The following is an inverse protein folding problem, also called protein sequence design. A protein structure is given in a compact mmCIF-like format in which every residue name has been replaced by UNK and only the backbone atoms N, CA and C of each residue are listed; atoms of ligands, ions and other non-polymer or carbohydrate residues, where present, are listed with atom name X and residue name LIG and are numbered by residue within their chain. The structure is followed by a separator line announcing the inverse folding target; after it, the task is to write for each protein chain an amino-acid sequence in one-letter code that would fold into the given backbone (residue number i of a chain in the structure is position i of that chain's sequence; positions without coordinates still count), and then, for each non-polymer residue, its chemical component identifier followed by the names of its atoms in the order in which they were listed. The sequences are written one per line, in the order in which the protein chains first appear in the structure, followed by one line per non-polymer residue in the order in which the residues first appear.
data_IF_627320415018
#
_entry.id   IF_627320415018
#
_cell.length_a   1.000
_cell.length_b   1.000
_cell.length_c   1.000
_cell.angle_alpha   90.00
_cell.angle_beta   90.00
_cell.angle_gamma   90.00
#
_symmetry.space_group_name_H-M   'P 1'
#
loop_
_entity.id
_entity.type
_entity.pdbx_description
1 polymer ?
#
# COMPACT_ATOMS: atom_id res chain seq x y z
N UNK A 1 -49.61 58.60 -48.34
CA UNK A 1 -48.01 57.15 -48.32
C UNK A 1 -48.30 56.89 -46.78
N UNK A 2 -48.57 55.02 -46.69
CA UNK A 2 -48.20 54.20 -45.76
C UNK A 2 -47.37 54.50 -44.33
N UNK A 3 -48.01 54.32 -43.54
CA UNK A 3 -48.42 53.01 -42.97
C UNK A 3 -47.28 52.67 -41.42
N UNK A 4 -47.53 52.48 -40.48
CA UNK A 4 -47.58 51.58 -39.35
C UNK A 4 -46.53 51.39 -38.32
N UNK A 5 -46.74 51.20 -37.41
CA UNK A 5 -46.42 50.51 -35.95
C UNK A 5 -44.86 50.49 -35.15
N UNK A 6 -45.40 49.80 -33.96
CA UNK A 6 -44.74 50.09 -32.23
C UNK A 6 -43.57 49.14 -32.74
N UNK A 7 -42.64 49.47 -31.80
CA UNK A 7 -41.80 48.35 -30.66
C UNK A 7 -40.94 48.81 -29.80
N UNK A 8 -40.89 48.67 -28.62
CA UNK A 8 -39.88 48.75 -27.79
C UNK A 8 -38.97 47.89 -27.45
N UNK A 9 -37.32 48.09 -27.57
CA UNK A 9 -36.62 46.94 -26.89
C UNK A 9 -36.07 47.19 -25.62
N UNK A 10 -36.04 46.51 -24.55
CA UNK A 10 -35.55 46.35 -23.33
C UNK A 10 -34.34 45.32 -23.81
N UNK A 11 -33.22 45.34 -23.32
CA UNK A 11 -32.44 44.28 -23.35
C UNK A 11 -31.98 43.41 -22.50
N UNK A 12 -32.30 42.12 -22.76
CA UNK A 12 -32.36 40.98 -21.89
C UNK A 12 -30.76 41.13 -21.74
N UNK A 13 -30.36 41.10 -20.41
CA UNK A 13 -28.89 40.31 -19.94
C UNK A 13 -29.49 39.08 -19.61
N UNK A 14 -28.72 38.42 -19.86
CA UNK A 14 -29.07 36.80 -19.48
C UNK A 14 -27.70 36.51 -18.83
N UNK A 15 -27.73 36.33 -17.47
CA UNK A 15 -26.73 35.84 -16.88
C UNK A 15 -27.17 34.36 -16.69
N UNK A 16 -25.93 33.79 -17.37
CA UNK A 16 -25.46 32.33 -17.35
C UNK A 16 -25.10 31.93 -15.70
N UNK A 17 -25.91 31.41 -14.98
CA UNK A 17 -25.37 31.22 -13.70
C UNK A 17 -24.91 29.10 -13.83
N UNK A 18 -24.00 28.88 -13.93
CA UNK A 18 -23.81 27.68 -14.10
C UNK A 18 -23.42 27.44 -12.45
N UNK A 19 -24.93 26.46 -12.36
CA UNK A 19 -24.81 26.15 -11.20
C UNK A 19 -23.72 24.40 -11.12
N UNK A 20 -22.91 24.94 -10.03
CA UNK A 20 -22.11 23.80 -9.78
C UNK A 20 -22.82 22.78 -9.07
N UNK A 21 -23.62 21.89 -9.32
CA UNK A 21 -24.20 21.19 -8.48
C UNK A 21 -23.05 19.89 -8.03
N UNK A 22 -22.68 19.62 -6.68
CA UNK A 22 -21.98 19.12 -6.12
C UNK A 22 -22.80 17.81 -6.08
N UNK A 23 -22.26 16.46 -6.87
CA UNK A 23 -23.31 15.26 -6.49
C UNK A 23 -22.98 14.95 -5.49
N UNK A 24 -24.40 14.13 -4.96
CA UNK A 24 -24.40 13.40 -3.42
C UNK A 24 -23.65 12.10 -3.41
N UNK A 25 -22.82 11.39 -4.98
CA UNK A 25 -22.10 11.10 -5.19
C UNK A 25 -20.56 11.58 -4.68
N UNK A 26 -20.34 12.80 -4.62
CA UNK A 26 -18.86 13.11 -4.43
C UNK A 26 -18.33 13.43 -2.97
N UNK A 27 -20.13 13.36 -2.00
CA UNK A 27 -19.73 13.50 -0.60
C UNK A 27 -19.65 11.41 -0.20
N UNK A 28 -19.41 10.93 -0.92
CA UNK A 28 -19.74 9.39 -0.47
C UNK A 28 -18.08 8.79 -0.04
N UNK A 29 -18.16 8.07 0.83
CA UNK A 29 -16.89 7.58 1.89
C UNK A 29 -16.53 6.75 0.56
N UNK A 30 -14.99 7.11 -0.39
CA UNK A 30 -14.26 6.07 -0.81
C UNK A 30 -14.63 4.60 -0.19
N UNK A 31 -13.92 4.49 0.92
CA UNK A 31 -14.17 2.84 1.69
C UNK A 31 -14.27 2.39 1.30
N UNK A 32 -16.17 2.99 1.87
CA UNK A 32 -17.57 1.72 1.97
C UNK A 32 -17.45 1.99 0.69
N UNK A 33 -17.50 2.59 -0.39
CA UNK A 33 -17.39 2.16 -2.07
C UNK A 33 -16.80 1.19 -2.45
N UNK A 34 -15.48 1.18 -2.30
CA UNK A 34 -14.79 0.03 -2.78
C UNK A 34 -14.72 -1.33 -1.56
N UNK A 35 -14.85 -0.80 -0.39
CA UNK A 35 -15.01 -2.39 0.32
C UNK A 35 -16.39 -3.08 -0.15
N UNK A 36 -17.38 -2.67 -0.60
CA UNK A 36 -18.57 -3.43 -1.62
C UNK A 36 -18.32 -4.46 -2.64
N UNK A 37 -17.12 -4.14 -3.41
CA UNK A 37 -16.94 -4.93 -4.50
C UNK A 37 -15.99 -6.08 -4.46
N UNK A 38 -16.49 -7.01 -4.97
CA UNK A 38 -15.79 -8.62 -4.22
C UNK A 38 -15.15 -9.34 -5.61
N UNK A 39 -15.39 -8.60 -7.32
CA UNK A 39 -14.44 -8.29 -8.30
C UNK A 39 -14.06 -7.62 -8.69
N UNK A 40 -12.68 -7.71 -9.42
CA UNK A 40 -12.11 -7.04 -10.35
C UNK A 40 -13.08 -6.28 -11.31
N UNK A 41 -12.62 -4.61 -11.73
CA UNK A 41 -13.34 -4.41 -12.64
C UNK A 41 -12.89 -4.78 -14.06
N UNK A 42 -13.29 -5.05 -15.30
CA UNK A 42 -13.07 -5.49 -16.84
C UNK A 42 -12.38 -4.81 -17.40
N UNK A 43 -11.93 -4.04 -16.98
CA UNK A 43 -10.47 -3.16 -17.90
C UNK A 43 -9.01 -3.92 -17.97
N UNK A 44 -8.81 -3.47 -18.41
CA UNK A 44 -6.79 -3.74 -18.14
C UNK A 44 -6.17 -3.42 -16.66
N UNK A 45 -4.82 -4.37 -16.90
CA UNK A 45 -5.08 -3.76 -15.50
C UNK A 45 -3.90 -2.88 -15.46
N UNK A 46 -4.76 -1.95 -14.31
CA UNK A 46 -3.63 -0.25 -14.15
C UNK A 46 -3.71 0.31 -13.03
N UNK A 47 -2.80 0.53 -12.28
CA UNK A 47 -2.42 1.55 -11.35
C UNK A 47 -3.07 2.78 -11.83
N UNK A 48 -3.85 3.65 -10.78
CA UNK A 48 -4.15 4.83 -10.75
C UNK A 48 -4.24 5.44 -9.64
N UNK A 49 -3.20 6.41 -9.69
CA UNK A 49 -3.13 7.50 -8.41
C UNK A 49 -1.94 7.18 -7.62
N UNK A 50 -2.12 7.73 -6.02
CA UNK A 50 -0.61 7.41 -5.06
C UNK A 50 -1.51 6.01 -4.32
N UNK A 51 -0.27 5.42 -3.92
CA UNK A 51 -0.37 4.08 -2.90
C UNK A 51 -1.89 4.64 -2.21
N UNK A 52 -1.91 5.79 -1.37
CA UNK A 52 -3.01 5.83 -0.45
C UNK A 52 -3.82 6.66 -0.99
N UNK A 53 -4.35 6.80 -1.93
CA UNK A 53 -4.92 7.92 -2.84
C UNK A 53 -5.47 7.64 -4.03
N UNK A 54 -5.75 6.67 -4.54
CA UNK A 54 -5.91 5.95 -5.95
C UNK A 54 -7.12 4.54 -6.07
N UNK A 55 -6.63 4.19 -6.82
CA UNK A 55 -7.89 2.78 -7.27
C UNK A 55 -6.91 1.77 -8.69
N UNK A 56 -7.31 0.94 -8.80
CA UNK A 56 -6.94 -0.29 -9.13
C UNK A 56 -7.76 -0.86 -10.58
N UNK A 57 -7.64 -0.27 -11.70
CA UNK A 57 -8.19 -1.22 -12.33
C UNK A 57 -7.85 -2.67 -13.26
N UNK A 58 -8.63 -3.61 -13.32
CA UNK A 58 -8.36 -4.84 -13.74
C UNK A 58 -7.38 -5.96 -12.91
N UNK A 59 -7.95 -5.49 -11.60
CA UNK A 59 -6.76 -6.10 -10.51
C UNK A 59 -6.83 -7.97 -11.28
N UNK A 60 -5.37 -8.16 -11.02
CA UNK A 60 -4.70 -9.52 -10.86
C UNK A 60 -4.35 -10.39 -9.41
N UNK A 61 -5.55 -11.63 -9.49
CA UNK A 61 -5.05 -12.21 -7.86
C UNK A 61 -4.23 -12.91 -8.20
N UNK A 62 -3.75 -12.90 -6.97
CA UNK A 62 -2.36 -14.01 -6.33
C UNK A 62 -2.89 -15.17 -6.10
N UNK A 63 -2.82 -16.05 -7.19
CA UNK A 63 -2.92 -17.52 -6.43
C UNK A 63 -3.32 -17.87 -5.34
N UNK A 64 -4.43 -18.53 -4.63
CA UNK A 64 -4.58 -18.36 -2.82
C UNK A 64 -3.28 -19.20 -2.52
N UNK A 65 -3.10 -20.53 -3.31
CA UNK A 65 -1.31 -20.88 -3.09
C UNK A 65 -0.65 -21.52 -4.67
N UNK A 66 0.74 -21.10 -4.15
CA UNK A 66 1.51 -21.57 -5.28
C UNK A 66 2.87 -22.32 -4.37
N UNK A 67 3.66 -22.52 -5.52
CA UNK A 67 4.88 -23.79 -4.91
C UNK A 67 5.57 -23.23 -3.45
N UNK A 68 5.84 -22.18 -3.33
CA UNK A 68 6.56 -21.30 -2.44
C UNK A 68 5.81 -20.45 -1.88
N UNK A 69 3.79 -20.12 -1.79
CA UNK A 69 3.19 -19.51 -1.00
C UNK A 69 2.09 -19.50 -0.44
N UNK A 70 1.62 -19.24 0.21
CA UNK A 70 0.21 -19.24 0.27
C UNK A 70 -0.02 -17.92 0.80
N UNK A 71 -1.54 -16.83 0.15
CA UNK A 71 -2.42 -16.06 0.59
C UNK A 71 -2.86 -16.21 2.11
N UNK A 72 -2.94 -15.33 2.59
CA UNK A 72 -3.33 -15.49 4.02
C UNK A 72 -4.71 -14.72 4.16
N UNK A 73 -5.25 -14.66 5.40
CA UNK A 73 -6.41 -14.01 5.54
C UNK A 73 -7.49 -13.97 4.52
N UNK A 74 -7.72 -14.90 3.51
CA UNK A 74 -8.44 -15.15 2.17
C UNK A 74 -10.18 -14.82 2.50
N UNK A 75 -10.56 -14.37 3.44
CA UNK A 75 -11.62 -13.87 3.92
C UNK A 75 -11.81 -12.37 3.92
N UNK A 76 -10.60 -12.02 3.82
CA UNK A 76 -10.68 -10.73 4.10
C UNK A 76 -10.45 -9.93 2.07
N UNK A 77 -10.64 -10.73 1.18
CA UNK A 77 -10.68 -10.82 -0.40
C UNK A 77 -9.59 -9.72 -0.68
N UNK A 78 -8.14 -9.32 0.21
CA UNK A 78 -7.18 -8.44 -0.44
C UNK A 78 -6.32 -9.08 -1.11
N UNK A 79 -6.24 -10.21 -2.07
CA UNK A 79 -5.04 -10.61 -2.67
C UNK A 79 -4.84 -10.58 -3.72
N UNK A 80 -5.72 -9.32 -4.05
CA UNK A 80 -5.28 -8.70 -5.81
C UNK A 80 -4.62 -7.30 -5.56
N UNK A 81 -3.76 -7.28 -7.05
CA UNK A 81 -2.97 -6.74 -7.33
C UNK A 81 -2.40 -6.34 -8.75
N UNK A 82 -1.45 -4.96 -8.84
CA UNK A 82 -1.10 -5.18 -10.13
C UNK A 82 -0.45 -6.12 -10.74
N UNK A 83 -0.19 -6.50 -12.13
CA UNK A 83 0.41 -7.66 -12.44
C UNK A 83 1.73 -7.41 -12.31
N UNK A 84 2.36 -6.86 -11.74
CA UNK A 84 3.98 -6.77 -11.57
C UNK A 84 4.26 -7.00 -10.27
N UNK A 85 3.16 -6.72 -9.41
CA UNK A 85 2.90 -6.66 -7.89
C UNK A 85 2.98 -8.35 -7.59
N UNK A 86 2.27 -8.83 -8.71
CA UNK A 86 1.91 -10.34 -8.25
C UNK A 86 2.75 -11.18 -8.61
N UNK A 87 3.89 -10.39 -10.08
CA UNK A 87 5.16 -11.37 -10.15
C UNK A 87 6.18 -11.39 -9.46
N UNK A 88 6.21 -9.88 -8.72
CA UNK A 88 7.24 -9.99 -7.60
C UNK A 88 6.95 -10.21 -6.31
N UNK A 89 5.68 -10.93 -5.98
CA UNK A 89 5.41 -11.98 -4.62
C UNK A 89 5.79 -13.46 -5.16
N UNK A 90 5.71 -13.27 -6.36
CA UNK A 90 5.95 -14.90 -6.65
C UNK A 90 7.39 -14.88 -6.95
N UNK A 91 7.92 -14.11 -7.04
CA UNK A 91 10.01 -13.87 -7.39
C UNK A 91 10.31 -14.11 -5.78
N UNK A 92 9.60 -13.11 -5.18
CA UNK A 92 10.29 -12.83 -3.51
C UNK A 92 10.09 -14.44 -2.93
N UNK A 93 8.66 -15.11 -3.29
CA UNK A 93 8.90 -16.34 -3.00
C UNK A 93 9.58 -17.33 -3.29
N UNK A 94 10.31 -17.34 -4.21
CA UNK A 94 11.11 -18.30 -4.41
C UNK A 94 12.42 -18.09 -4.29
N UNK A 95 12.73 -16.37 -3.75
CA UNK A 95 13.68 -16.06 -3.20
C UNK A 95 13.99 -16.44 -1.64
N UNK A 96 12.80 -16.19 -0.99
CA UNK A 96 12.52 -17.21 0.38
C UNK A 96 13.49 -18.22 0.26
N UNK A 97 13.33 -19.32 -0.13
CA UNK A 97 13.34 -20.83 -0.28
C UNK A 97 15.12 -20.82 -0.65
N UNK A 98 15.43 -20.15 -1.12
CA UNK A 98 17.33 -19.45 -1.43
C UNK A 98 17.91 -19.37 0.16
N UNK A 99 16.91 -18.70 1.14
CA UNK A 99 17.20 -18.21 2.46
C UNK A 99 17.06 -18.97 3.27
N UNK A 100 16.33 -20.62 3.12
CA UNK A 100 16.12 -21.26 4.01
C UNK A 100 14.59 -21.06 4.30
N UNK A 101 13.51 -20.48 4.03
CA UNK A 101 12.82 -20.95 4.08
C UNK A 101 11.77 -21.85 3.53
N UNK A 102 10.65 -22.44 3.56
CA UNK A 102 9.63 -23.07 2.77
C UNK A 102 8.73 -22.63 1.34
N UNK A 103 8.98 -20.81 1.80
CA UNK A 103 8.49 -19.95 1.05
C UNK A 103 7.85 -18.49 1.69
N UNK A 104 6.78 -17.89 1.39
CA UNK A 104 5.78 -16.61 2.14
C UNK A 104 5.01 -17.62 2.75
N UNK A 105 4.23 -16.71 3.75
CA UNK A 105 2.88 -16.45 3.72
C UNK A 105 2.76 -14.65 3.55
N UNK A 106 1.79 -14.88 2.53
CA UNK A 106 1.76 -13.45 2.08
C UNK A 106 -0.07 -12.94 2.61
N UNK A 107 0.37 -11.38 2.82
CA UNK A 107 -0.99 -10.91 3.76
C UNK A 107 -1.53 -10.08 3.05
N UNK A 108 -2.02 -8.52 3.27
CA UNK A 108 -2.90 -8.17 2.29
C UNK A 108 -2.17 -7.62 0.94
N UNK A 109 -2.57 -7.75 0.18
CA UNK A 109 -2.40 -6.81 -0.80
C UNK A 109 -3.36 -5.91 -1.41
N UNK A 110 -4.04 -5.71 -2.36
CA UNK A 110 -4.99 -4.93 -1.97
C UNK A 110 -6.36 -5.53 -2.60
N UNK A 111 -7.55 -4.28 -2.28
CA UNK A 111 -9.09 -4.88 -2.96
C UNK A 111 -9.54 -5.16 -4.31
N UNK A 112 -10.08 -6.17 -4.72
CA UNK A 112 -10.55 -6.45 -6.09
C UNK A 112 -10.09 -5.13 -6.73
N UNK A 113 -10.82 -3.87 -6.80
CA UNK A 113 -10.55 -2.78 -7.08
C UNK A 113 -9.57 -1.94 -6.75
N UNK A 114 -8.74 -2.20 -5.46
CA UNK A 114 -7.95 -1.25 -4.95
C UNK A 114 -8.98 -0.17 -3.92
N UNK A 115 -8.65 1.14 -4.06
CA UNK A 115 -9.39 2.13 -3.48
C UNK A 115 -8.83 1.65 -1.68
N UNK A 116 -9.54 3.09 -1.16
CA UNK A 116 -9.29 3.11 0.33
C UNK A 116 -10.09 1.72 1.06
N UNK A 117 -8.81 1.36 2.03
CA UNK A 117 -9.20 0.01 2.74
C UNK A 117 -9.11 -0.37 4.19
N UNK A 118 -10.09 -1.15 4.77
CA UNK A 118 -9.66 -1.19 6.41
C UNK A 118 -8.32 -1.82 6.48
N UNK A 119 -8.25 -1.28 7.70
CA UNK A 119 -6.95 -1.70 8.40
C UNK A 119 -5.20 -0.99 8.15
N UNK A 120 -5.51 -0.18 6.53
CA UNK A 120 -4.35 0.17 6.10
C UNK A 120 -4.47 1.90 5.47
N UNK A 121 -3.71 2.52 5.61
CA UNK A 121 -3.43 3.88 4.79
C UNK A 121 -3.12 3.60 3.47
N UNK A 122 -2.51 2.63 3.35
CA UNK A 122 -2.25 2.29 1.67
C UNK A 122 -2.68 1.37 0.96
N UNK A 123 -2.21 0.33 -0.04
CA UNK A 123 -2.89 -0.59 -0.44
C UNK A 123 -3.97 -0.59 -1.83
N UNK A 124 -3.86 1.08 -1.92
CA UNK A 124 -4.96 1.42 -2.83
C UNK A 124 -4.76 0.94 -4.77
N UNK A 125 -3.79 0.93 -4.92
CA UNK A 125 -2.99 0.87 -6.19
C UNK A 125 -2.90 -0.72 -6.60
N UNK A 126 -2.97 -1.71 -5.98
CA UNK A 126 -1.96 -2.98 -6.40
C UNK A 126 -0.78 -2.68 -6.66
N UNK A 127 0.24 -2.07 -5.65
CA UNK A 127 1.37 -1.74 -5.61
C UNK A 127 2.03 -1.97 -4.06
N UNK A 128 1.55 -2.41 -3.53
CA UNK A 128 1.98 -2.59 -1.63
C UNK A 128 1.42 -4.22 -1.57
N UNK A 129 2.28 -4.97 -0.72
CA UNK A 129 2.06 -6.51 -0.21
C UNK A 129 2.75 -6.66 1.25
N UNK A 130 2.03 -6.35 1.96
CA UNK A 130 2.25 -7.39 3.40
C UNK A 130 3.14 -8.66 3.41
N UNK A 131 3.97 -9.08 3.66
CA UNK A 131 4.81 -10.00 4.04
C UNK A 131 5.12 -10.53 5.73
N UNK A 132 4.33 -11.86 5.94
CA UNK A 132 4.41 -12.12 7.24
C UNK A 132 6.24 -12.16 7.70
N UNK A 133 6.43 -12.10 8.70
CA UNK A 133 7.79 -12.42 9.23
C UNK A 133 7.78 -13.69 9.71
N UNK A 134 6.42 -14.62 9.66
CA UNK A 134 6.43 -15.83 9.87
C UNK A 134 7.09 -16.41 8.83
N UNK A 135 8.14 -17.54 8.85
CA UNK A 135 8.55 -18.32 8.28
C UNK A 135 7.89 -19.36 7.91
N UNK A 136 7.18 -20.22 6.72
CA UNK A 136 6.36 -21.27 6.56
C UNK A 136 6.66 -22.32 7.03
N UNK A 137 6.11 -23.06 8.10
CA UNK A 137 6.27 -24.52 8.58
C UNK A 137 5.47 -25.34 7.41
N UNK A 138 4.79 -25.13 6.68
CA UNK A 138 4.42 -25.97 5.70
C UNK A 138 3.59 -24.74 5.07
N UNK A 139 3.67 -24.87 3.74
CA UNK A 139 2.48 -24.57 2.60
C UNK A 139 1.30 -25.38 2.41
N UNK A 140 0.42 -26.02 2.79
CA UNK A 140 -0.10 -26.61 2.74
C UNK A 140 -1.69 -25.92 3.55
N UNK A 141 -1.62 -24.77 4.84
CA UNK A 141 -2.62 -24.35 5.25
C UNK A 141 -4.27 -24.81 4.66
N UNK A 142 -5.33 -24.99 5.23
CA UNK A 142 -6.50 -25.16 4.69
C UNK A 142 -7.12 -23.31 4.94
N UNK A 143 -8.00 -22.98 4.21
CA UNK A 143 -8.40 -21.45 4.37
C UNK A 143 -8.64 -21.12 5.95
N UNK A 144 -9.43 -21.93 6.30
CA UNK A 144 -9.38 -21.70 7.93
C UNK A 144 -8.21 -21.47 9.13
N UNK A 145 -7.16 -22.20 8.59
CA UNK A 145 -5.92 -21.55 9.34
C UNK A 145 -5.27 -20.76 8.78
N UNK A 146 -5.36 -20.49 7.63
CA UNK A 146 -4.63 -19.20 6.82
C UNK A 146 -5.76 -17.82 7.19
N UNK A 147 -6.94 -18.06 8.12
CA UNK A 147 -7.76 -17.09 8.85
C UNK A 147 -7.72 -16.74 10.44
N UNK A 148 -7.08 -18.07 10.28
CA UNK A 148 -6.73 -18.38 12.19
C UNK A 148 -5.39 -17.64 12.59
N UNK A 149 -4.37 -18.08 12.02
CA UNK A 149 -2.88 -18.29 12.36
C UNK A 149 -2.36 -17.00 12.48
N UNK A 150 -1.87 -16.13 13.67
CA UNK A 150 -1.39 -14.98 13.29
C UNK A 150 0.36 -15.04 12.95
N UNK A 151 1.02 -14.05 12.58
CA UNK A 151 2.58 -13.92 12.57
C UNK A 151 3.26 -13.88 13.80
N UNK A 152 4.78 -13.91 13.38
CA UNK A 152 5.75 -13.60 14.48
C UNK A 152 6.23 -12.61 14.78
N UNK A 153 5.97 -11.89 15.99
CA UNK A 153 6.39 -10.60 16.16
C UNK A 153 8.19 -10.66 16.49
N UNK A 154 8.66 -9.89 16.15
CA UNK A 154 10.11 -9.87 16.07
C UNK A 154 10.59 -8.65 17.19
N UNK A 155 9.46 -7.99 17.67
CA UNK A 155 10.74 -6.65 18.06
C UNK A 155 10.56 -7.06 19.74
N UNK A 156 11.31 -6.26 20.49
CA UNK A 156 11.12 -6.27 22.15
C UNK A 156 10.14 -5.86 22.07
N UNK A 157 9.26 -5.71 24.00
CA UNK A 157 8.47 -5.41 24.89
C UNK A 157 8.95 -3.60 24.49
N UNK A 158 10.27 -3.24 24.99
CA UNK A 158 10.96 -2.25 25.29
C UNK A 158 10.92 -1.14 23.52
N UNK A 159 10.03 -1.98 22.98
CA UNK A 159 10.65 -1.50 21.57
C UNK A 159 12.04 -1.11 20.47
N UNK A 160 13.17 -1.51 21.35
CA UNK A 160 14.18 -1.15 21.45
C UNK A 160 15.57 -1.94 20.37
N UNK A 161 14.67 -3.29 20.36
CA UNK A 161 15.72 -4.24 19.96
C UNK A 161 14.42 -4.81 19.42
N UNK A 162 15.04 -6.00 18.19
CA UNK A 162 15.03 -7.11 17.65
C UNK A 162 14.63 -7.97 18.87
N UNK A 163 13.75 -9.16 19.17
CA UNK A 163 13.96 -9.96 20.24
C UNK A 163 14.43 -11.59 19.16
N UNK A 164 13.96 -12.80 20.33
CA UNK A 164 14.85 -14.03 19.58
C UNK A 164 14.24 -15.04 18.50
N UNK A 165 13.40 -14.25 18.05
CA UNK A 165 12.15 -14.10 16.70
C UNK A 165 13.20 -13.90 15.57
N UNK A 166 14.13 -13.01 15.79
CA UNK A 166 14.80 -12.38 14.52
C UNK A 166 15.86 -13.37 13.59
N UNK A 167 15.85 -13.40 13.05
CA UNK A 167 17.04 -14.39 12.34
C UNK A 167 17.66 -13.77 10.60
N UNK A 168 18.82 -14.26 11.06
CA UNK A 168 19.54 -14.04 9.38
C UNK A 168 19.04 -14.27 8.23
N UNK A 169 18.42 -15.33 8.16
CA UNK A 169 17.44 -15.48 6.92
C UNK A 169 16.42 -14.50 6.48
N UNK A 170 15.33 -13.94 7.80
CA UNK A 170 14.84 -12.47 7.67
C UNK A 170 15.49 -11.54 6.78
N UNK A 171 16.92 -11.06 7.53
CA UNK A 171 17.80 -9.76 6.83
C UNK A 171 17.85 -10.14 5.74
N UNK A 172 18.56 -11.66 5.37
CA UNK A 172 18.29 -11.50 3.75
C UNK A 172 17.02 -11.59 2.70
N UNK A 173 15.83 -12.24 3.39
CA UNK A 173 14.76 -12.23 2.37
C UNK A 173 14.69 -10.31 2.22
N UNK A 174 14.43 -9.87 3.32
CA UNK A 174 14.34 -7.98 3.01
C UNK A 174 15.38 -6.95 1.97
N UNK A 175 17.35 -7.99 2.63
CA UNK A 175 17.98 -7.44 1.46
C UNK A 175 17.62 -7.94 -0.16
N UNK A 176 16.91 -9.16 -0.13
CA UNK A 176 16.60 -9.36 -1.08
C UNK A 176 15.65 -8.73 -1.98
N UNK A 177 14.56 -8.15 -1.56
CA UNK A 177 13.35 -7.89 -2.15
C UNK A 177 13.77 -5.95 -1.84
N UNK A 178 14.69 -5.55 -1.25
CA UNK A 178 15.16 -4.20 -1.53
C UNK A 178 16.20 -4.17 -2.70
N UNK A 179 16.73 -5.38 -2.98
CA UNK A 179 17.99 -5.11 -3.98
C UNK A 179 17.08 -5.14 -5.73
N UNK A 180 15.42 -5.62 -5.13
CA UNK A 180 14.67 -5.86 -6.64
C UNK A 180 14.72 -4.41 -6.67
N UNK A 181 14.67 -3.78 -8.52
CA UNK A 181 14.50 -2.66 -8.56
C UNK A 181 12.87 -2.21 -9.01
N UNK A 182 12.54 -3.04 -8.96
CA UNK A 182 10.67 -2.66 -8.62
C UNK A 182 10.56 -1.95 -7.18
N UNK A 183 10.98 -2.59 -6.37
CA UNK A 183 11.16 -2.26 -5.13
C UNK A 183 11.86 -0.98 -5.10
N UNK A 184 10.45 0.06 -4.26
CA UNK A 184 10.73 1.39 -3.68
C UNK A 184 11.29 1.82 -2.44
N UNK A 185 10.31 1.05 -1.79
CA UNK A 185 10.47 1.02 0.06
C UNK A 185 9.95 -0.11 0.66
N UNK A 186 10.74 -0.60 1.78
CA UNK A 186 10.10 -1.53 2.35
C UNK A 186 10.26 -0.96 3.65
N UNK A 187 8.56 -0.84 4.35
CA UNK A 187 8.79 -0.34 5.55
C UNK A 187 8.85 -1.54 6.73
N UNK A 188 9.54 -1.71 7.73
CA UNK A 188 9.72 -2.50 8.98
C UNK A 188 9.87 -2.15 10.11
N UNK A 189 8.91 -2.46 11.60
CA UNK A 189 9.64 -1.94 12.32
C UNK A 189 11.39 -1.33 12.83
N UNK A 190 11.32 -0.16 13.37
CA UNK A 190 12.80 0.26 13.20
C UNK A 190 13.86 -0.31 14.37
N UNK A 191 13.83 -1.25 15.36
CA UNK A 191 14.94 -2.48 16.26
C UNK A 191 15.16 -3.08 14.75
N UNK A 192 14.48 -3.47 13.80
CA UNK A 192 14.95 -4.76 12.39
C UNK A 192 15.82 -3.73 11.62
N UNK A 193 15.46 -2.50 11.51
CA UNK A 193 16.28 -1.41 10.16
C UNK A 193 17.85 -0.62 10.85
N UNK A 194 17.93 -0.92 12.48
CA UNK A 194 18.94 -0.87 13.38
C UNK A 194 19.71 -2.22 13.11
N UNK A 195 19.01 -3.19 13.71
CA UNK A 195 19.84 -4.41 13.47
C UNK A 195 20.44 -4.86 11.86
N UNK A 196 19.70 -4.55 10.67
CA UNK A 196 20.10 -4.57 9.73
C UNK A 196 21.72 -3.80 9.53
N UNK A 197 21.33 -2.28 9.48
CA UNK A 197 22.55 -1.58 9.65
C UNK A 197 23.81 -1.97 10.38
N UNK A 198 23.71 -2.30 11.47
CA UNK A 198 24.78 -2.87 12.31
C UNK A 198 25.69 -4.37 11.90
N UNK A 199 24.76 -5.31 11.54
CA UNK A 199 25.20 -6.49 10.40
C UNK A 199 25.33 -6.74 9.61
N UNK A 200 25.20 -5.57 8.70
CA UNK A 200 25.07 -5.39 7.36
C UNK A 200 26.62 -5.50 7.38
N UNK A 201 27.46 -5.83 5.96
CA UNK A 201 28.87 -5.69 6.21
C UNK A 201 30.19 -4.12 5.19
N UNK A 202 30.86 -3.98 5.44
CA UNK A 202 30.77 -2.85 4.53
C UNK A 202 31.14 -3.60 2.87
N UNK A 203 30.61 -2.22 2.03
CA UNK A 203 30.58 -2.39 0.88
C UNK A 203 28.97 -2.07 0.39
N UNK A 204 28.78 -2.25 -0.78
CA UNK A 204 26.93 -2.41 -0.89
C UNK A 204 26.27 -2.49 -0.03
N UNK A 205 25.71 -0.99 0.08
CA UNK A 205 24.81 -0.88 0.99
C UNK A 205 23.94 -0.23 0.84
N UNK A 206 23.58 0.53 -0.80
CA UNK A 206 22.42 1.19 -1.52
C UNK A 206 20.86 0.79 -0.92
N UNK A 207 20.56 -0.69 -1.36
CA UNK A 207 19.71 -1.47 -0.60
C UNK A 207 19.38 -1.20 0.57
N UNK A 208 19.82 -0.61 1.90
CA UNK A 208 19.41 -0.68 3.16
C UNK A 208 18.59 1.04 3.01
N UNK A 209 18.60 1.44 2.48
CA UNK A 209 18.37 3.16 2.07
C UNK A 209 16.75 2.67 1.92
N UNK A 210 16.29 1.54 1.09
CA UNK A 210 14.97 1.48 0.76
C UNK A 210 14.28 0.47 2.14
N UNK A 211 15.34 0.16 3.19
CA UNK A 211 14.29 -0.08 4.74
C UNK A 211 14.44 0.93 5.49
N UNK A 212 12.83 1.12 5.09
CA UNK A 212 12.63 2.71 6.15
C UNK A 212 11.66 2.08 7.59
N UNK A 213 12.07 2.42 8.98
CA UNK A 213 11.70 2.30 9.81
C UNK A 213 10.25 2.63 9.85
N UNK A 214 9.05 2.36 10.31
CA UNK A 214 7.73 2.35 10.40
C UNK A 214 6.99 2.44 11.85
N UNK A 215 5.90 2.57 12.39
CA UNK A 215 5.36 2.22 13.42
C UNK A 215 4.73 0.70 13.17
N UNK A 216 4.77 0.42 14.16
CA UNK A 216 3.98 -1.25 14.04
C UNK A 216 5.22 -2.05 13.37
N UNK A 217 4.40 -2.84 12.38
CA UNK A 217 5.26 -3.35 11.31
C UNK A 217 6.55 -4.32 11.67
N UNK A 218 6.50 -4.60 13.02
CA UNK A 218 6.93 -6.05 13.53
C UNK A 218 6.30 -7.17 13.48
N UNK A 219 5.10 -7.61 12.97
CA UNK A 219 4.50 -9.36 12.49
C UNK A 219 4.95 -8.96 10.69
N UNK A 220 5.11 -8.21 9.83
CA UNK A 220 5.12 -7.76 8.76
C UNK A 220 5.94 -6.95 8.05
N UNK A 221 6.61 -6.83 6.92
CA UNK A 221 7.19 -6.17 6.25
C UNK A 221 6.28 -5.86 5.03
N UNK A 222 5.92 -4.35 4.95
CA UNK A 222 5.03 -3.52 3.60
C UNK A 222 6.50 -3.48 3.06
N UNK A 223 6.34 -4.16 1.25
CA UNK A 223 6.67 -3.97 0.20
C UNK A 223 5.76 -3.43 -0.27
N UNK A 224 6.94 -1.66 -0.67
CA UNK A 224 5.78 -0.60 -2.06
C UNK A 224 7.04 -0.70 -3.26
N UNK A 225 6.24 -1.35 -4.40
CA UNK A 225 6.58 -1.23 -5.54
C UNK A 225 6.45 0.52 -5.95
N UNK A 226 7.50 1.05 -7.30
CA UNK A 226 7.76 1.64 -8.33
C UNK A 226 6.30 1.86 -9.01
N UNK A 227 5.76 3.25 -9.64
CA UNK A 227 4.34 3.05 -10.85
C UNK A 227 5.84 2.06 -11.76
N UNK A 228 4.39 1.07 -12.71
CA UNK A 228 5.06 0.40 -13.73
C UNK A 228 5.39 1.09 -15.28
N UNK A 229 6.63 1.04 -15.78
CA UNK A 229 7.16 1.78 -16.83
C UNK A 229 5.75 2.10 -17.88
N UNK A 230 5.80 3.48 -17.66
CA UNK A 230 4.93 4.12 -18.71
C UNK A 230 3.91 4.50 -18.59
N UNK A 231 3.22 3.91 -16.99
CA UNK A 231 1.80 3.93 -16.45
C UNK A 231 1.93 5.79 -15.96
N UNK A 232 1.33 6.52 -17.05
CA UNK A 232 1.02 7.72 -16.44
C UNK A 232 0.11 8.25 -15.69
N UNK A 233 -0.98 7.88 -15.28
CA UNK A 233 -2.23 7.80 -14.28
C UNK A 233 -1.50 7.14 -13.25
N UNK A 234 -0.43 6.57 -13.01
CA UNK A 234 0.21 6.11 -11.53
C UNK A 234 1.28 7.07 -11.39
N UNK A 235 1.05 7.00 -10.03
CA UNK A 235 1.71 8.50 -9.37
C UNK A 235 2.85 7.93 -8.20
N UNK A 236 4.27 7.84 -8.57
CA UNK A 236 5.39 6.99 -7.92
C UNK A 236 5.36 8.01 -6.66
N UNK A 237 5.97 7.23 -5.32
CA UNK A 237 6.44 7.88 -4.49
C UNK A 237 7.73 8.61 -4.28
N UNK A 238 7.68 9.91 -3.56
CA UNK A 238 8.99 10.35 -3.60
C UNK A 238 10.03 9.55 -3.32
N UNK A 239 11.51 9.99 -4.03
CA UNK A 239 12.69 9.30 -3.90
C UNK A 239 12.96 8.90 -2.63
N UNK A 240 13.35 7.65 -2.27
CA UNK A 240 14.03 7.59 -1.27
C UNK A 240 15.29 8.19 -0.65
N UNK A 241 15.78 9.06 0.06
CA UNK A 241 16.96 10.01 0.38
C UNK A 241 17.95 8.95 0.39
N UNK A 242 19.26 10.00 -0.03
CA UNK A 242 20.43 9.16 -0.50
C UNK A 242 21.02 8.51 0.80
N UNK A 243 22.12 7.41 0.75
CA UNK A 243 22.16 6.77 1.54
C UNK A 243 22.14 5.47 2.27
N UNK A 244 22.27 4.87 3.45
CA UNK A 244 21.95 3.90 4.00
C UNK A 244 20.54 4.20 4.58
N UNK A 245 20.32 5.41 5.27
CA UNK A 245 19.45 6.08 6.29
C UNK A 245 19.88 5.33 7.77
N UNK A 246 20.79 4.67 8.03
CA UNK A 246 20.99 4.03 9.46
C UNK A 246 21.55 4.86 10.98
N UNK A 247 21.85 6.42 10.18
CA UNK A 247 21.85 7.10 11.67
C UNK A 247 20.88 7.86 11.88
N UNK A 248 19.61 7.95 10.77
CA UNK A 248 18.15 8.65 11.14
C UNK A 248 17.66 7.67 11.66
N UNK A 249 17.71 6.29 11.06
CA UNK A 249 16.81 5.28 12.34
C UNK A 249 17.43 5.16 13.49
N UNK A 250 18.32 5.84 14.23
CA UNK A 250 18.44 6.15 15.59
C UNK A 250 17.41 6.50 16.23
N UNK A 251 16.66 7.61 16.02
CA UNK A 251 15.97 8.35 16.32
C UNK A 251 14.72 7.78 16.77
N UNK A 252 13.82 6.43 15.90
CA UNK A 252 13.01 6.13 16.19
C UNK A 252 13.04 5.29 17.60
N UNK A 253 14.04 4.91 17.87
CA UNK A 253 13.99 4.09 18.85
C UNK A 253 14.71 4.91 20.52
N UNK A 254 14.98 6.14 19.83
CA UNK A 254 15.17 6.87 21.38
C UNK A 254 14.05 7.95 21.41
N UNK A 255 14.09 9.22 20.72
CA UNK A 255 13.43 10.29 20.68
C UNK A 255 12.26 9.91 20.53
N UNK A 256 11.63 9.39 19.23
CA UNK A 256 10.31 8.58 19.42
C UNK A 256 9.68 8.17 19.92
N UNK A 257 10.22 7.40 21.01
CA UNK A 257 9.47 6.48 22.41
C UNK A 257 9.69 7.67 23.74
N UNK A 258 9.75 8.67 23.37
CA UNK A 258 9.81 9.68 24.50
C UNK A 258 8.66 9.86 24.87
N UNK A 259 7.94 10.48 26.01
CA UNK A 259 6.37 10.68 26.38
C UNK A 259 6.26 11.96 25.19
N UNK A 260 5.17 11.94 24.42
CA UNK A 260 4.14 13.06 23.80
C UNK A 260 4.54 14.52 25.03
N UNK A 261 5.01 15.77 23.99
CA UNK A 261 4.70 16.84 24.43
C UNK A 261 3.58 17.57 24.85
N UNK A 262 3.65 17.32 26.17
CA UNK A 262 2.17 17.82 27.01
C UNK A 262 1.68 19.25 26.50
N UNK A 263 2.26 20.56 26.04
CA UNK A 263 2.20 21.34 25.38
C UNK A 263 1.45 21.21 23.91
N UNK A 264 2.00 20.03 22.83
CA UNK A 264 1.35 19.85 21.71
C UNK A 264 -0.17 20.02 21.41
N UNK A 265 -0.68 20.81 20.39
CA UNK A 265 -2.18 20.25 20.09
C UNK A 265 -2.22 18.99 19.62
N UNK A 266 -3.46 18.39 20.52
CA UNK A 266 -3.88 17.19 19.89
C UNK A 266 -4.24 17.07 18.51
N UNK A 267 -3.59 16.26 17.53
CA UNK A 267 -3.67 16.16 16.56
C UNK A 267 -5.10 15.60 16.15
N UNK A 268 -5.39 16.97 15.03
CA UNK A 268 -6.93 16.42 14.33
C UNK A 268 -6.96 15.42 13.56
N UNK A 269 -7.99 14.53 13.60
CA UNK A 269 -8.33 13.22 12.99
C UNK A 269 -8.51 13.23 11.35
N UNK A 270 -7.45 12.90 10.80
CA UNK A 270 -7.52 13.02 9.15
C UNK A 270 -9.29 12.53 8.23
N UNK A 271 -10.24 13.38 8.13
CA UNK A 271 -11.10 12.94 7.13
C UNK A 271 -10.90 11.44 6.55
N UNK A 272 -12.17 10.86 6.38
CA UNK A 272 -11.82 9.50 5.11
C UNK A 272 -11.83 10.56 3.88
N UNK A 273 -11.19 9.46 3.36
CA UNK A 273 -11.12 10.06 2.17
C UNK A 273 -12.52 9.41 0.77
N UNK A 274 -13.01 10.79 0.51
CA UNK A 274 -14.17 10.97 -0.28
C UNK A 274 -13.22 10.70 -1.92
N UNK A 275 -14.95 9.68 -2.59
CA UNK A 275 -14.73 9.51 -4.07
C UNK A 275 -13.91 10.52 -4.68
N UNK A 276 -14.22 11.94 -4.54
CA UNK A 276 -13.96 13.08 -5.29
C UNK A 276 -12.47 13.35 -5.15
N UNK A 277 -12.13 13.19 -3.68
CA UNK A 277 -10.54 13.20 -3.13
C UNK A 277 -9.75 12.44 -3.98
N UNK A 278 -10.35 11.31 -5.20
CA UNK A 278 -9.60 10.13 -5.72
C UNK A 278 -9.42 10.75 -6.86
N UNK A 279 -8.80 9.92 -7.97
CA UNK A 279 -8.45 10.40 -9.23
C UNK A 279 -9.42 10.01 -10.00
N UNK A 280 -10.24 10.88 -10.69
CA UNK A 280 -11.61 10.78 -11.39
C UNK A 280 -11.82 9.57 -12.55
N UNK A 281 -10.75 8.69 -12.90
CA UNK A 281 -10.75 7.06 -13.19
C UNK A 281 -11.25 6.49 -12.41
N UNK A 282 -11.01 6.63 -11.01
CA UNK A 282 -11.84 5.95 -10.17
C UNK A 282 -13.18 5.63 -9.56
N UNK A 283 -13.88 6.65 -10.38
CA UNK A 283 -15.46 6.07 -10.40
C UNK A 283 -15.84 5.53 -11.81
N UNK A 284 -15.15 5.47 -12.43
CA UNK A 284 -15.36 4.15 -13.74
C UNK A 284 -15.33 2.89 -13.19
N UNK A 285 -13.77 3.28 -12.18
CA UNK A 285 -13.27 1.60 -11.99
C UNK A 285 -14.77 0.90 -10.67
N UNK A 286 -15.17 1.93 -10.51
CA UNK A 286 -16.44 1.44 -9.61
C UNK A 286 -17.54 1.21 -9.62
N UNK A 287 -17.91 1.45 -11.38
CA UNK A 287 -19.07 2.05 -12.06
C UNK A 287 -19.47 0.44 -12.86
N UNK A 288 -18.16 0.44 -13.40
CA UNK A 288 -18.38 -0.84 -14.46
C UNK A 288 -18.55 -2.01 -13.99
N UNK A 289 -19.25 -2.87 -14.67
CA UNK A 289 -19.49 -4.19 -14.47
C UNK A 289 -19.07 -5.39 -15.65
#
# INVERSE_FOLDING_TARGET
MIRHWRAAITALIASVILAISSSAADAQDAKALFSRKSTPSPHDPYSIGRHAQGCLAGAVALPESGPTWQAMRLSRNHFWGNPEMIRFVEELSRAATKVGWNGLYVGDLSQPRGGPVQGHASHQIGLDADIWLLPPGRLNLTPAERDSISSLNVRSSDQRSVNGNWTRAHARLLEAAARDPRVNRIFITPPVKLKMCADAPAGDRAWLGKIRPWWGHNTHFHVRLNCPKGAKGCVNPDPVPPGDGCTDAVWWVTDALGPPDPKAPKPKPKPPLRLSDLPPQCAQVLSDQ
#
